data_IF_235764468319
#
_entry.id   IF_235764468319
#
_cell.length_a   1.000
_cell.length_b   1.000
_cell.length_c   1.000
_cell.angle_alpha   90.00
_cell.angle_beta   90.00
_cell.angle_gamma   90.00
#
_symmetry.space_group_name_H-M   'P 1'
#
loop_
_entity.id
_entity.type
_entity.pdbx_description
1 polymer ?
#
# COMPACT_ATOMS: atom_id res chain seq x y z
N UNK A 1 53.03 -8.87 2.75
CA UNK A 1 51.79 -8.71 3.92
C UNK A 1 52.43 -8.71 5.11
N UNK A 2 52.45 -7.32 5.90
CA UNK A 2 52.91 -6.93 7.37
C UNK A 2 52.27 -8.38 8.59
N UNK A 3 52.76 -9.40 9.11
CA UNK A 3 52.05 -9.88 10.36
C UNK A 3 51.74 -9.01 11.05
N UNK A 4 51.80 -8.31 11.50
CA UNK A 4 51.27 -6.81 12.79
C UNK A 4 50.65 -6.01 11.63
N UNK A 5 50.15 -5.81 10.72
CA UNK A 5 49.30 -5.22 9.67
C UNK A 5 47.94 -5.85 9.83
N UNK A 6 48.01 -7.03 9.80
CA UNK A 6 47.08 -8.28 9.39
C UNK A 6 46.21 -8.44 11.24
N UNK A 7 46.88 -8.58 12.31
CA UNK A 7 46.35 -8.69 13.43
C UNK A 7 45.63 -7.14 14.11
N UNK A 8 46.47 -5.98 13.66
CA UNK A 8 45.64 -4.85 13.90
C UNK A 8 44.61 -4.40 13.16
N UNK A 9 44.68 -5.33 11.75
CA UNK A 9 42.88 -5.26 11.44
C UNK A 9 42.19 -6.13 11.67
N UNK A 10 42.47 -7.27 11.88
CA UNK A 10 41.34 -8.10 12.50
C UNK A 10 40.87 -7.66 14.02
N UNK A 11 41.89 -6.92 14.42
CA UNK A 11 41.58 -6.68 16.16
C UNK A 11 40.35 -5.32 16.05
N UNK A 12 40.74 -4.22 15.32
CA UNK A 12 40.10 -3.60 15.10
C UNK A 12 38.69 -3.91 14.30
N UNK A 13 38.75 -4.64 13.28
CA UNK A 13 36.87 -5.16 13.16
C UNK A 13 36.57 -6.36 14.05
N UNK A 14 37.16 -6.62 14.94
CA UNK A 14 36.56 -7.03 16.03
C UNK A 14 36.00 -6.29 17.32
N UNK A 15 36.90 -5.12 17.49
CA UNK A 15 36.38 -3.86 18.49
C UNK A 15 35.16 -3.23 17.69
N UNK A 16 34.90 -3.03 17.02
CA UNK A 16 34.10 -2.08 15.58
C UNK A 16 32.81 -3.31 15.91
N UNK A 17 32.38 -4.49 15.64
CA UNK A 17 31.36 -5.95 15.72
C UNK A 17 30.57 -5.63 17.08
N UNK A 18 31.50 -5.79 17.96
CA UNK A 18 31.23 -5.55 19.25
C UNK A 18 30.35 -4.11 20.30
N UNK A 19 30.61 -3.23 19.40
CA UNK A 19 30.71 -1.57 19.49
C UNK A 19 28.76 -1.79 18.95
N UNK A 20 29.37 -2.63 17.58
CA UNK A 20 27.98 -2.36 17.09
C UNK A 20 26.53 -3.02 18.09
N UNK A 21 26.92 -4.19 18.34
CA UNK A 21 26.00 -5.10 19.28
C UNK A 21 25.12 -3.92 21.11
N UNK A 22 26.30 -2.99 21.06
CA UNK A 22 26.31 -2.13 22.29
C UNK A 22 25.06 -1.14 22.32
N UNK A 23 25.03 -1.29 20.94
CA UNK A 23 24.45 0.48 20.23
C UNK A 23 22.67 0.03 19.72
N UNK A 24 22.71 -1.67 19.46
CA UNK A 24 21.27 -2.01 19.07
C UNK A 24 20.05 -1.96 20.49
N UNK A 25 19.19 -1.24 20.69
CA UNK A 25 18.18 -1.07 21.75
C UNK A 25 17.71 -2.24 21.68
N UNK A 26 17.76 -3.00 22.88
CA UNK A 26 16.89 -4.19 23.22
C UNK A 26 16.08 -4.69 22.69
N UNK A 27 15.94 -6.16 21.63
CA UNK A 27 15.32 -6.85 20.84
C UNK A 27 13.89 -6.70 21.64
N UNK A 28 12.96 -6.38 21.01
CA UNK A 28 11.83 -6.24 21.73
C UNK A 28 11.18 -8.07 21.99
N UNK A 29 11.39 -8.35 23.13
CA UNK A 29 11.17 -9.45 23.30
C UNK A 29 9.81 -10.02 22.10
N UNK A 30 10.11 -11.26 21.88
CA UNK A 30 9.77 -11.82 20.53
C UNK A 30 7.56 -11.69 21.32
N UNK A 31 7.58 -12.03 22.30
CA UNK A 31 6.08 -11.98 22.81
C UNK A 31 5.60 -10.93 22.82
N UNK A 32 6.13 -9.54 22.66
CA UNK A 32 5.83 -8.69 22.16
C UNK A 32 4.78 -7.91 21.13
N UNK A 33 5.25 -8.81 20.07
CA UNK A 33 5.37 -8.36 18.74
C UNK A 33 3.27 -9.06 18.59
N UNK A 34 2.59 -8.10 18.09
CA UNK A 34 1.14 -8.09 18.02
C UNK A 34 1.37 -7.75 16.19
N UNK A 35 1.07 -9.26 15.61
CA UNK A 35 0.99 -9.17 13.94
C UNK A 35 -0.08 -8.82 13.82
N UNK A 36 -0.34 -8.38 12.24
CA UNK A 36 -1.19 -7.78 11.54
C UNK A 36 -1.92 -9.47 10.75
N UNK A 37 -3.45 -9.84 11.29
CA UNK A 37 -4.55 -10.30 11.17
C UNK A 37 -4.84 -10.44 9.56
N UNK A 38 -5.05 -9.06 9.58
CA UNK A 38 -6.15 -8.56 8.22
C UNK A 38 -5.69 -7.01 7.92
N UNK A 39 -5.66 -6.83 6.49
CA UNK A 39 -5.83 -5.78 6.07
C UNK A 39 -6.72 -5.32 4.86
N UNK A 40 -7.54 -4.50 5.13
CA UNK A 40 -8.51 -4.58 3.95
C UNK A 40 -8.82 -2.76 3.55
N UNK A 41 -9.37 -2.75 2.30
CA UNK A 41 -9.75 -1.35 1.54
C UNK A 41 -10.93 -1.11 2.67
N UNK A 42 -11.34 0.44 2.84
CA UNK A 42 -12.28 0.68 3.29
C UNK A 42 -12.42 1.82 2.11
N UNK A 43 -14.11 2.25 1.97
CA UNK A 43 -14.73 3.15 1.49
C UNK A 43 -15.29 4.45 2.33
N UNK A 44 -14.42 5.43 2.26
CA UNK A 44 -15.42 6.40 3.55
C UNK A 44 -16.17 7.16 2.87
N UNK A 45 -16.73 7.10 1.70
CA UNK A 45 -17.46 8.03 0.93
C UNK A 45 -18.84 6.95 1.18
N UNK A 46 -18.91 6.23 1.74
CA UNK A 46 -19.84 5.44 1.47
C UNK A 46 -20.46 5.47 3.06
N UNK A 47 -22.07 5.74 3.43
CA UNK A 47 -22.45 6.01 4.76
C UNK A 47 -22.98 4.39 5.32
N UNK A 48 -22.59 3.32 4.98
CA UNK A 48 -22.50 1.72 5.55
C UNK A 48 -21.95 2.09 7.02
N UNK A 49 -22.18 0.80 7.71
CA UNK A 49 -21.65 0.17 9.04
C UNK A 49 -20.19 0.07 8.75
N UNK A 50 -19.17 0.96 8.72
CA UNK A 50 -17.35 0.16 9.36
C UNK A 50 -17.36 0.84 7.81
N UNK A 51 -17.80 1.25 7.17
CA UNK A 51 -17.31 2.25 5.36
C UNK A 51 -16.55 0.99 4.50
N UNK A 52 -17.48 0.04 4.83
CA UNK A 52 -17.10 -1.08 3.89
C UNK A 52 -17.12 -1.34 2.53
N UNK A 53 -16.23 -1.35 1.31
CA UNK A 53 -16.30 -1.34 0.42
C UNK A 53 -17.56 -1.89 -0.19
N UNK A 54 -18.28 -1.21 -1.17
CA UNK A 54 -19.25 -2.38 -2.30
C UNK A 54 -18.86 -3.38 -3.09
N UNK A 55 -19.67 -4.26 -3.07
CA UNK A 55 -19.01 -5.87 -4.06
C UNK A 55 -19.89 -5.45 -4.99
N UNK A 56 -19.27 -5.74 -6.37
CA UNK A 56 -19.97 -5.84 -7.66
C UNK A 56 -20.63 -7.27 -7.98
N UNK A 57 -21.20 -7.00 -9.00
CA UNK A 57 -21.97 -8.76 -9.61
C UNK A 57 -20.98 -9.96 -9.09
N UNK A 58 -19.87 -10.35 -9.20
CA UNK A 58 -19.34 -10.97 -9.46
C UNK A 58 -19.05 -11.16 -7.10
N UNK A 59 -19.39 -10.35 -6.59
CA UNK A 59 -18.89 -10.19 -5.59
C UNK A 59 -17.51 -9.87 -5.12
N UNK A 60 -16.92 -8.89 -5.81
CA UNK A 60 -15.64 -8.21 -5.49
C UNK A 60 -15.78 -7.37 -5.35
N UNK A 61 -15.02 -6.47 -4.35
CA UNK A 61 -14.65 -5.15 -3.74
C UNK A 61 -14.66 -4.14 -5.01
N UNK A 62 -15.62 -2.87 -5.09
CA UNK A 62 -15.52 -2.34 -6.23
C UNK A 62 -15.79 -0.38 -5.17
N UNK A 63 -14.62 0.20 -5.56
CA UNK A 63 -14.99 2.07 -5.51
C UNK A 63 -15.09 2.19 -6.90
N UNK A 64 -16.41 3.51 -6.88
CA UNK A 64 -17.02 4.38 -7.84
C UNK A 64 -16.54 5.50 -7.94
N UNK A 65 -15.54 5.90 -8.96
CA UNK A 65 -15.26 7.20 -9.00
C UNK A 65 -16.12 8.04 -10.09
N UNK A 66 -16.09 9.47 -9.64
CA UNK A 66 -16.92 10.05 -11.15
C UNK A 66 -15.62 10.43 -12.05
N UNK A 67 -16.38 9.83 -13.61
CA UNK A 67 -15.70 10.55 -14.47
C UNK A 67 -15.01 11.74 -14.40
N UNK A 68 -14.10 11.98 -15.02
CA UNK A 68 -13.03 13.25 -15.15
C UNK A 68 -12.34 13.60 -13.85
N UNK A 69 -12.09 12.67 -12.61
CA UNK A 69 -11.21 12.55 -11.55
C UNK A 69 -10.07 12.13 -12.12
N UNK A 70 -9.27 12.92 -11.60
CA UNK A 70 -7.41 12.55 -12.46
C UNK A 70 -6.56 11.70 -11.01
N UNK A 71 -7.43 12.17 -9.79
CA UNK A 71 -6.77 11.33 -8.54
C UNK A 71 -7.84 10.67 -7.97
N UNK A 72 -7.43 9.91 -6.37
CA UNK A 72 -8.15 9.32 -5.47
C UNK A 72 -7.59 8.68 -4.60
N UNK A 73 -7.98 8.78 -3.58
CA UNK A 73 -6.79 8.21 -2.12
C UNK A 73 -7.52 7.30 -1.45
N UNK A 74 -6.78 5.90 -1.44
CA UNK A 74 -7.21 4.85 -1.19
C UNK A 74 -7.13 4.61 0.83
N UNK A 75 -8.02 4.16 1.06
CA UNK A 75 -8.33 4.47 2.68
C UNK A 75 -8.18 2.68 3.01
N UNK A 76 -7.53 2.14 4.63
CA UNK A 76 -7.77 0.96 4.55
C UNK A 76 -7.76 0.75 6.23
N UNK A 77 -8.08 -0.28 6.62
CA UNK A 77 -8.09 -0.56 7.85
C UNK A 77 -6.80 -2.22 8.02
N UNK A 78 -6.21 -1.52 8.78
CA UNK A 78 -5.30 -3.39 9.71
C UNK A 78 -5.84 -3.62 10.82
N UNK A 79 -6.26 -4.66 11.57
CA UNK A 79 -6.43 -5.39 12.31
C UNK A 79 -5.49 -6.38 12.75
N UNK A 80 -5.25 -6.63 13.99
CA UNK A 80 -5.48 -5.10 15.15
C UNK A 80 -4.85 -3.80 14.86
N UNK A 81 -5.94 -3.01 15.22
CA UNK A 81 -5.57 -1.65 15.04
C UNK A 81 -3.91 -1.50 16.08
N UNK A 82 -3.12 -2.13 16.81
CA UNK A 82 -2.04 -2.22 17.96
C UNK A 82 -0.81 -3.14 17.38
N UNK A 83 -0.92 -3.32 15.95
CA UNK A 83 -0.09 -4.14 15.53
C UNK A 83 1.13 -3.34 15.39
N UNK A 84 2.22 -4.29 15.38
CA UNK A 84 4.07 -3.60 15.77
C UNK A 84 3.83 -3.03 14.38
N UNK A 85 4.19 -3.63 13.69
CA UNK A 85 4.32 -2.83 12.55
C UNK A 85 2.99 -2.98 11.18
N UNK A 86 2.59 -1.78 10.81
CA UNK A 86 1.54 -1.42 9.88
C UNK A 86 2.53 -0.88 8.89
N UNK A 87 3.01 -1.29 8.42
CA UNK A 87 4.07 -1.31 6.82
C UNK A 87 3.22 -1.46 5.97
N UNK A 88 2.37 -1.10 4.91
CA UNK A 88 1.75 -1.52 3.54
C UNK A 88 2.75 -1.51 2.26
N UNK A 89 2.17 -1.72 1.18
CA UNK A 89 3.03 -1.88 -0.06
C UNK A 89 1.25 -2.48 -0.95
N UNK A 90 1.38 -1.31 -2.26
CA UNK A 90 0.72 -1.28 -3.25
C UNK A 90 1.26 -2.02 -4.15
N UNK A 91 0.15 -2.71 -4.69
CA UNK A 91 0.58 -3.46 -6.00
C UNK A 91 -0.31 -2.78 -7.01
N UNK A 92 0.05 -3.24 -8.37
CA UNK A 92 -1.25 -2.92 -9.64
C UNK A 92 -1.34 -4.65 -9.87
N UNK A 93 -2.78 -4.35 -10.01
CA UNK A 93 -2.80 -5.95 -10.57
C UNK A 93 -3.45 -6.21 -12.17
N UNK A 94 -4.00 -5.27 -12.30
CA UNK A 94 -5.30 -4.91 -13.77
C UNK A 94 -4.93 -3.60 -13.97
N UNK A 95 -4.02 -3.20 -15.54
CA UNK A 95 -4.27 -2.03 -16.23
C UNK A 95 -3.54 -1.14 -15.32
N UNK A 96 -2.70 -1.99 -14.91
CA UNK A 96 -1.16 -0.71 -14.03
C UNK A 96 -0.33 0.11 -14.84
N UNK A 97 -0.56 0.07 -16.05
CA UNK A 97 -0.14 1.62 -16.81
C UNK A 97 -0.72 2.50 -17.12
N UNK A 98 -2.29 2.23 -16.74
CA UNK A 98 -3.23 3.20 -16.65
C UNK A 98 -3.48 4.34 -15.32
N UNK A 99 -2.48 3.49 -14.49
CA UNK A 99 -2.22 4.60 -13.68
C UNK A 99 -1.26 4.34 -12.32
N UNK A 100 -0.66 5.40 -11.22
CA UNK A 100 0.32 5.40 -10.37
C UNK A 100 -0.24 5.13 -9.12
N UNK A 101 0.13 4.45 -8.36
CA UNK A 101 -0.42 4.89 -6.61
C UNK A 101 0.93 4.83 -5.73
N UNK A 102 0.79 5.83 -5.06
CA UNK A 102 2.14 6.48 -3.93
C UNK A 102 2.25 5.44 -3.00
N UNK A 103 3.12 5.84 -2.24
CA UNK A 103 3.48 4.74 -0.57
C UNK A 103 2.79 5.22 0.21
N UNK A 104 1.53 6.37 0.30
CA UNK A 104 0.32 6.39 0.48
C UNK A 104 -0.55 6.40 0.71
N UNK A 105 -1.00 5.81 -1.01
CA UNK A 105 -2.10 4.88 -1.90
C UNK A 105 -2.66 6.64 -2.53
N UNK A 106 -1.94 7.19 -2.30
CA UNK A 106 -2.85 8.14 -3.32
C UNK A 106 -2.91 7.52 -4.56
N UNK A 107 -3.79 7.22 -5.44
CA UNK A 107 -3.86 7.00 -7.19
C UNK A 107 -4.09 7.72 -7.98
N UNK A 108 -2.89 8.31 -8.95
CA UNK A 108 -3.13 9.19 -10.48
C UNK A 108 -3.16 8.50 -11.19
N UNK A 109 -4.44 8.67 -11.98
CA UNK A 109 -5.11 7.78 -13.19
C UNK A 109 -4.32 8.63 -14.23
N UNK A 110 -4.14 7.57 -15.62
CA UNK A 110 -3.60 8.07 -16.43
C UNK A 110 -4.53 7.97 -17.58
N UNK A 111 -5.23 7.31 -17.72
CA UNK A 111 -7.08 7.02 -18.38
C UNK A 111 -7.70 6.79 -17.36
N UNK A 112 -9.33 6.80 -17.64
CA UNK A 112 -10.30 6.56 -17.11
C UNK A 112 -10.74 5.30 -17.65
N UNK A 113 -9.87 3.59 -17.31
CA UNK A 113 -10.88 2.72 -17.25
C UNK A 113 -10.38 1.95 -15.90
N UNK A 114 -11.31 0.58 -16.26
CA UNK A 114 -11.05 -0.12 -14.67
C UNK A 114 -9.71 -0.12 -14.02
N UNK A 115 -9.26 -0.49 -12.95
CA UNK A 115 -8.34 -0.66 -12.78
C UNK A 115 -8.27 -1.34 -11.36
N UNK A 116 -7.27 -2.43 -11.32
CA UNK A 116 -7.48 -2.93 -10.13
C UNK A 116 -5.90 -3.22 -9.20
N UNK A 117 -6.45 -2.44 -8.07
CA UNK A 117 -5.13 -2.45 -7.05
C UNK A 117 -5.50 -3.56 -5.88
N UNK A 118 -4.03 -4.20 -5.40
CA UNK A 118 -4.06 -4.89 -4.16
C UNK A 118 -3.29 -3.96 -2.96
N UNK A 119 -3.37 -3.97 -1.78
CA UNK A 119 -2.82 -4.12 -1.16
C UNK A 119 -2.41 -5.18 -0.36
N UNK A 120 -1.09 -4.90 0.40
CA UNK A 120 -0.32 -6.00 1.03
C UNK A 120 0.26 -5.17 2.37
N UNK A 121 0.03 -5.94 3.57
CA UNK A 121 1.35 -5.70 4.64
C UNK A 121 2.54 -6.03 4.80
N UNK A 122 2.95 -5.70 5.92
CA UNK A 122 4.32 -6.27 5.80
C UNK A 122 4.78 -7.30 5.96
N UNK A 123 6.03 -7.51 5.26
CA UNK A 123 6.53 -8.50 4.67
C UNK A 123 6.59 -9.84 5.73
N UNK A 124 6.43 -9.80 6.65
CA UNK A 124 5.67 -11.06 7.97
C UNK A 124 4.98 -11.44 8.20
N UNK A 125 3.97 -10.43 7.88
CA UNK A 125 2.32 -10.92 8.13
C UNK A 125 1.79 -11.71 6.77
N UNK A 126 2.25 -10.83 5.29
CA UNK A 126 2.16 -10.94 4.41
C UNK A 126 0.52 -11.38 4.20
N UNK A 127 -0.29 -10.07 4.76
CA UNK A 127 -2.06 -10.46 4.46
C UNK A 127 -2.14 -8.96 3.61
N UNK A 128 -3.50 -8.98 2.43
CA UNK A 128 -3.60 -8.90 1.84
C UNK A 128 -4.88 -8.59 1.35
N UNK A 129 -5.41 -7.66 0.80
CA UNK A 129 -6.91 -7.19 0.05
C UNK A 129 -6.79 -6.72 -1.11
N UNK A 130 -8.04 -6.80 -1.85
CA UNK A 130 -7.93 -6.16 -3.42
C UNK A 130 -8.86 -5.23 -3.92
N UNK A 131 -9.23 -4.46 -4.49
CA UNK A 131 -9.84 -3.62 -5.00
C UNK A 131 -9.80 -3.39 -6.14
N UNK A 132 -11.42 -3.29 -6.88
CA UNK A 132 -11.54 -2.56 -7.98
C UNK A 132 -12.01 -1.44 -7.75
N UNK A 133 -11.18 -0.41 -8.82
CA UNK A 133 -11.78 0.80 -9.12
C UNK A 133 -12.32 1.06 -10.56
N UNK A 134 -13.72 1.84 -10.70
CA UNK A 134 -14.90 1.90 -11.39
C UNK A 134 -14.77 3.33 -11.64
N UNK A 135 -14.96 3.86 -13.39
CA UNK A 135 -15.66 5.40 -13.21
C UNK A 135 -16.90 4.84 -13.89
N UNK A 136 -17.71 5.84 -13.15
CA UNK A 136 -19.01 6.30 -13.60
C UNK A 136 -19.68 7.44 -13.66
N UNK A 137 -20.51 7.76 -14.21
CA UNK A 137 -21.20 9.09 -15.26
C UNK A 137 -20.63 9.15 -16.58
N UNK A 138 -21.08 10.42 -17.54
CA UNK A 138 -20.82 10.57 -18.57
C UNK A 138 -19.05 11.04 -18.67
N UNK A 139 -18.38 10.48 -20.03
CA UNK A 139 -17.28 10.89 -19.79
C UNK A 139 -17.26 12.72 -20.17
N UNK A 140 -16.25 13.40 -19.58
CA UNK A 140 -15.77 14.44 -20.03
C UNK A 140 -15.84 15.18 -21.25
N UNK A 141 -17.33 15.72 -21.26
CA UNK A 141 -17.55 16.19 -22.86
C UNK A 141 -16.13 17.47 -23.59
N UNK A 142 -15.43 16.49 -23.58
CA UNK A 142 -14.46 16.89 -25.18
C UNK A 142 -14.82 17.08 -26.82
N UNK A 143 -15.98 15.98 -26.81
CA UNK A 143 -16.74 16.33 -28.16
C UNK A 143 -17.24 17.67 -28.14
N UNK A 144 -16.49 18.27 -28.82
CA UNK A 144 -16.94 19.79 -29.00
C UNK A 144 -18.54 19.71 -29.57
N UNK A 145 -19.70 20.03 -29.16
CA UNK A 145 -20.69 20.51 -29.85
C UNK A 145 -20.60 20.88 -31.23
N UNK A 146 -20.88 19.99 -32.20
CA UNK A 146 -20.93 20.56 -33.37
C UNK A 146 -22.12 21.65 -33.39
N UNK A 147 -21.66 22.88 -34.00
CA UNK A 147 -22.05 23.89 -34.05
C UNK A 147 -23.28 23.83 -35.18
N UNK A 148 -23.61 22.87 -35.65
CA UNK A 148 -24.62 22.51 -36.61
C UNK A 148 -25.94 21.88 -36.39
N UNK A 149 -26.09 20.95 -34.90
CA UNK A 149 -27.48 20.28 -34.87
C UNK A 149 -28.28 21.41 -34.54
#
# INVERSE_FOLDING_TARGET
MNKKIVALFLFVFCIIAVVAIGVFGKVPDPASIIPVEKISFIDPSRHEENFECELNEDGEKVIYIQRGNTEHQLYWRINPENATDQSVSFVKVANGDFFEVDANGLVTFNKEVSITVKIQSNFKDLKSDVVNIEFIGKPSSNEDENPFD
#
